data_IF_154817674147
#
_entry.id   IF_154817674147
#
_cell.length_a   1.000
_cell.length_b   1.000
_cell.length_c   1.000
_cell.angle_alpha   90.00
_cell.angle_beta   90.00
_cell.angle_gamma   90.00
#
_symmetry.space_group_name_H-M   'P 1'
#
loop_
_entity.id
_entity.type
_entity.pdbx_description
1 polymer ?
#
# COMPACT_ATOMS: atom_id res chain seq x y z
N UNK A 1 -16.66 -48.72 21.24
CA UNK A 1 -15.18 -48.73 20.99
C UNK A 1 -14.81 -48.07 19.68
N UNK A 2 -15.03 -48.75 18.83
CA UNK A 2 -14.48 -48.34 17.59
C UNK A 2 -14.94 -47.05 16.78
N UNK A 3 -16.16 -46.88 17.05
CA UNK A 3 -16.97 -45.24 16.52
C UNK A 3 -16.44 -44.22 17.12
N UNK A 4 -16.14 -44.15 18.46
CA UNK A 4 -15.83 -43.05 19.47
C UNK A 4 -14.15 -42.84 18.90
N UNK A 5 -13.77 -43.95 18.51
CA UNK A 5 -12.22 -43.47 17.89
C UNK A 5 -12.34 -43.39 16.63
N UNK A 6 -13.05 -42.94 15.49
CA UNK A 6 -13.42 -42.63 14.56
C UNK A 6 -13.91 -40.91 14.58
N UNK A 7 -14.93 -40.75 15.37
CA UNK A 7 -15.10 -39.55 15.54
C UNK A 7 -14.13 -38.56 16.46
N UNK A 8 -13.01 -39.05 17.07
CA UNK A 8 -12.01 -37.95 17.76
C UNK A 8 -10.86 -38.45 16.90
N UNK A 9 -10.83 -39.13 15.44
CA UNK A 9 -9.92 -38.72 14.30
C UNK A 9 -10.60 -38.04 13.76
N UNK A 10 -11.53 -37.71 13.25
CA UNK A 10 -12.46 -36.75 12.09
C UNK A 10 -12.25 -35.36 13.01
N UNK A 11 -12.59 -35.12 14.20
CA UNK A 11 -12.29 -34.22 14.97
C UNK A 11 -11.17 -33.84 14.99
N UNK A 12 -10.00 -34.32 15.18
CA UNK A 12 -9.03 -33.68 14.84
C UNK A 12 -8.65 -33.20 13.65
N UNK A 13 -8.82 -33.83 12.83
CA UNK A 13 -8.61 -33.67 10.92
C UNK A 13 -9.43 -31.91 10.86
N UNK A 14 -10.67 -31.78 11.60
CA UNK A 14 -11.15 -30.57 10.82
C UNK A 14 -10.89 -29.38 11.63
N UNK A 15 -9.64 -29.12 12.54
CA UNK A 15 -9.02 -27.90 13.27
C UNK A 15 -7.52 -27.54 12.38
N UNK A 16 -7.41 -28.58 11.58
CA UNK A 16 -6.15 -27.96 10.50
C UNK A 16 -6.43 -27.61 9.42
N UNK A 17 -7.76 -27.65 8.85
CA UNK A 17 -8.39 -27.03 7.84
C UNK A 17 -8.21 -25.35 7.78
N UNK A 18 -8.38 -24.83 9.16
CA UNK A 18 -8.42 -23.35 9.14
C UNK A 18 -7.02 -23.07 9.31
N UNK A 19 -5.96 -23.26 9.46
CA UNK A 19 -4.99 -22.74 8.90
C UNK A 19 -4.26 -22.42 7.85
N UNK A 20 -5.63 -22.77 7.22
CA UNK A 20 -4.66 -22.26 5.36
C UNK A 20 -4.26 -20.98 5.13
N UNK A 21 -3.65 -20.82 4.93
CA UNK A 21 -2.66 -19.00 5.06
C UNK A 21 -3.04 -18.62 3.88
N UNK A 22 -4.14 -18.13 3.67
CA UNK A 22 -4.08 -16.95 2.61
C UNK A 22 -3.11 -16.40 2.16
N UNK A 23 -3.33 -16.66 0.64
CA UNK A 23 -2.20 -16.49 -0.18
C UNK A 23 -2.66 -14.86 0.07
N UNK A 24 -1.82 -13.62 0.39
CA UNK A 24 -2.25 -12.18 0.21
C UNK A 24 -1.99 -12.34 -1.65
N UNK A 25 -2.98 -11.83 -1.98
CA UNK A 25 -3.00 -11.33 -3.52
C UNK A 25 -2.64 -10.38 -3.45
N UNK A 26 -1.65 -9.64 -3.28
CA UNK A 26 -0.82 -8.22 -3.01
C UNK A 26 -1.87 -7.71 -4.42
N UNK A 27 -2.87 -7.30 -4.07
CA UNK A 27 -4.09 -6.31 -5.08
C UNK A 27 -3.10 -5.48 -5.60
N UNK A 28 -2.68 -5.47 -6.83
CA UNK A 28 -2.05 -4.51 -7.80
C UNK A 28 -2.63 -3.46 -8.02
N UNK A 29 -2.93 -2.51 -6.51
CA UNK A 29 -3.79 -1.39 -7.46
C UNK A 29 -2.54 -0.59 -7.49
N UNK A 30 -3.09 0.63 -7.90
CA UNK A 30 -1.53 1.56 -8.90
C UNK A 30 -1.59 2.40 -7.72
N UNK A 31 -0.08 2.34 -7.04
CA UNK A 31 0.13 3.00 -6.18
C UNK A 31 0.63 4.53 -6.44
N UNK A 32 -0.67 5.26 -7.46
CA UNK A 32 -0.55 6.60 -8.04
C UNK A 32 -1.77 7.72 -7.18
N UNK A 33 -1.62 8.40 -7.35
CA UNK A 33 -2.20 9.18 -6.38
C UNK A 33 -2.24 10.79 -7.41
N UNK A 34 -2.70 11.56 -7.86
CA UNK A 34 -3.09 12.85 -8.18
C UNK A 34 -4.27 13.79 -7.19
N UNK A 35 -3.24 14.32 -6.60
CA UNK A 35 -3.90 15.32 -5.83
C UNK A 35 -4.13 16.76 -5.90
N UNK A 36 -4.44 17.64 -6.03
CA UNK A 36 -4.99 19.03 -5.88
C UNK A 36 -5.03 19.41 -4.69
N UNK A 37 -3.81 20.49 -4.12
CA UNK A 37 -3.98 21.27 -2.97
C UNK A 37 -3.81 22.71 -3.10
N UNK A 38 -5.07 22.65 -2.27
CA UNK A 38 -5.40 24.47 -2.26
C UNK A 38 -4.49 24.88 -1.20
N UNK A 39 -3.61 25.93 -0.86
CA UNK A 39 -3.19 26.56 -0.03
C UNK A 39 -2.36 25.49 1.05
N UNK A 40 -1.82 25.16 -0.25
CA UNK A 40 -0.54 23.35 0.47
C UNK A 40 1.00 23.47 -0.40
N UNK A 41 1.72 22.58 0.15
CA UNK A 41 2.73 22.17 -0.09
C UNK A 41 3.84 23.79 -0.86
N UNK A 42 3.85 24.67 0.26
CA UNK A 42 4.49 26.05 -0.54
C UNK A 42 3.49 26.94 -1.47
N UNK A 43 2.50 26.28 -1.78
CA UNK A 43 1.35 26.60 -2.85
C UNK A 43 -0.17 27.46 -2.64
N UNK A 44 -0.55 28.57 -3.52
CA UNK A 44 -2.06 28.70 -3.64
C UNK A 44 -2.43 27.78 -4.12
N UNK A 45 -2.13 27.30 -5.36
CA UNK A 45 -2.87 25.64 -5.66
C UNK A 45 -1.27 25.07 -6.22
N UNK A 46 -1.71 23.81 -5.70
CA UNK A 46 -0.79 22.53 -6.37
C UNK A 46 -1.21 21.20 -6.75
N UNK A 47 -0.58 21.07 -8.20
CA UNK A 47 -0.71 19.64 -8.78
C UNK A 47 0.04 18.85 -8.15
N UNK A 48 -0.15 17.61 -7.52
CA UNK A 48 1.05 16.27 -7.45
C UNK A 48 0.90 15.65 -7.93
N UNK A 49 1.86 15.00 -8.52
CA UNK A 49 1.41 13.48 -8.74
C UNK A 49 2.55 12.56 -8.14
N UNK A 50 1.85 11.73 -7.17
CA UNK A 50 2.72 11.08 -6.31
C UNK A 50 2.80 9.27 -6.92
N UNK A 51 3.70 8.48 -6.93
CA UNK A 51 3.82 7.46 -7.16
C UNK A 51 4.64 6.64 -6.65
N UNK A 52 4.39 5.49 -5.78
CA UNK A 52 4.67 4.79 -4.82
C UNK A 52 5.11 3.24 -5.94
N UNK A 53 6.45 2.75 -5.72
CA UNK A 53 7.60 1.26 -6.16
C UNK A 53 7.39 0.71 -5.20
N UNK A 54 6.86 -0.69 -4.87
CA UNK A 54 7.12 -1.91 -4.06
C UNK A 54 8.67 -2.26 -4.79
N UNK A 55 9.37 -2.16 -4.14
CA UNK A 55 10.40 -3.18 -4.60
C UNK A 55 10.65 -4.37 -3.71
N UNK A 56 9.83 -4.47 -2.62
CA UNK A 56 9.88 -5.94 -1.57
C UNK A 56 9.05 -5.61 -1.27
N UNK A 57 8.79 -6.56 -0.31
CA UNK A 57 7.78 -6.55 0.91
C UNK A 57 7.83 -5.38 2.03
N UNK A 58 9.45 -5.02 2.14
CA UNK A 58 10.23 -4.47 3.12
C UNK A 58 10.58 -2.79 2.59
N UNK A 59 10.53 -3.16 1.56
CA UNK A 59 10.95 -1.56 0.64
C UNK A 59 10.24 -1.04 -0.36
N UNK A 60 9.61 0.42 0.06
CA UNK A 60 8.07 1.25 -0.90
C UNK A 60 9.80 1.81 -1.44
N UNK A 61 9.81 2.45 -2.51
CA UNK A 61 10.36 3.74 -3.26
C UNK A 61 8.94 4.43 -3.80
N UNK A 62 9.11 6.18 -2.81
CA UNK A 62 7.77 6.57 -3.55
C UNK A 62 8.74 8.09 -3.98
N UNK A 63 7.91 7.86 -5.26
CA UNK A 63 8.54 9.48 -5.77
C UNK A 63 7.00 10.70 -5.92
N UNK A 64 7.36 11.74 -5.73
CA UNK A 64 6.42 13.31 -5.82
C UNK A 64 6.88 13.66 -6.94
N UNK A 65 6.43 14.19 -7.75
CA UNK A 65 6.31 15.69 -8.51
C UNK A 65 5.31 16.51 -7.96
N UNK A 66 5.46 17.72 -8.21
CA UNK A 66 4.89 18.46 -7.25
C UNK A 66 4.72 19.91 -8.38
N UNK A 67 3.86 20.70 -9.00
CA UNK A 67 3.90 22.17 -9.35
C UNK A 67 2.80 22.59 -8.57
N UNK A 68 2.98 23.66 -8.51
CA UNK A 68 2.72 24.45 -7.44
C UNK A 68 2.73 26.07 -8.36
N UNK A 69 1.87 26.48 -8.24
CA UNK A 69 1.52 28.20 -8.52
C UNK A 69 1.23 29.38 -7.29
N UNK A 70 2.02 30.61 -7.16
CA UNK A 70 1.82 31.25 -6.79
C UNK A 70 1.56 32.40 -6.95
N UNK A 71 1.13 33.60 -6.56
CA UNK A 71 1.12 34.86 -7.20
C UNK A 71 2.20 35.29 -7.09
N UNK A 72 3.15 35.30 -6.60
CA UNK A 72 4.37 36.08 -6.67
C UNK A 72 5.77 35.00 -7.29
N UNK A 73 5.74 33.80 -7.18
CA UNK A 73 6.45 32.76 -8.08
C UNK A 73 6.05 31.13 -8.30
N UNK A 74 6.25 30.89 -9.57
CA UNK A 74 5.77 29.40 -10.05
C UNK A 74 6.94 28.88 -9.74
N UNK A 75 7.02 27.56 -9.18
CA UNK A 75 7.77 26.79 -8.72
C UNK A 75 7.08 24.95 -8.98
N UNK A 76 8.40 24.26 -9.57
CA UNK A 76 8.32 22.77 -9.79
C UNK A 76 9.01 22.32 -8.41
N UNK A 77 8.23 21.45 -7.66
CA UNK A 77 9.10 20.47 -7.02
C UNK A 77 9.13 19.12 -7.27
N UNK A 78 10.47 18.52 -7.06
CA UNK A 78 10.81 16.98 -7.39
C UNK A 78 11.42 16.12 -6.18
N UNK A 79 10.76 15.62 -5.47
CA UNK A 79 12.06 14.60 -4.53
C UNK A 79 11.35 13.15 -4.89
N UNK A 80 12.20 11.94 -4.17
CA UNK A 80 12.13 11.04 -4.12
C UNK A 80 12.49 10.31 -2.16
N UNK A 81 11.32 9.90 -1.91
CA UNK A 81 11.62 9.39 -0.56
C UNK A 81 12.08 7.28 -0.75
N UNK A 82 12.87 7.06 0.00
CA UNK A 82 12.84 5.76 0.07
C UNK A 82 12.14 5.17 1.80
N UNK A 83 11.58 4.57 1.65
CA UNK A 83 10.80 4.13 3.36
C UNK A 83 10.77 2.69 3.49
N UNK A 84 11.34 2.35 4.31
CA UNK A 84 11.49 0.97 5.07
C UNK A 84 10.17 0.60 6.14
N UNK A 85 9.26 -0.71 5.46
CA UNK A 85 8.06 -0.79 6.43
C UNK A 85 8.15 -1.81 7.72
#
# INVERSE_FOLDING_TARGET
MKKVFLVLLLFNTSLILFAQKQKELVETRPLNNINLNLLGDASLISLNYERQFILSPSFILSSKLGLGYNEEVDFLCFWTLFSRR
#
